data_IF_865475121933
#
_entry.id   IF_865475121933
#
_cell.length_a   1.000
_cell.length_b   1.000
_cell.length_c   1.000
_cell.angle_alpha   90.00
_cell.angle_beta   90.00
_cell.angle_gamma   90.00
#
_symmetry.space_group_name_H-M   'P 1'
#
loop_
_entity.id
_entity.type
_entity.pdbx_description
1 polymer ?
#
# COMPACT_ATOMS: atom_id res chain seq x y z
N UNK A 1 13.26 18.36 -9.31
CA UNK A 1 14.64 19.33 -9.20
C UNK A 1 14.06 20.03 -10.89
N UNK A 2 14.14 19.10 -11.80
CA UNK A 2 13.75 19.66 -13.39
C UNK A 2 12.35 20.66 -13.50
N UNK A 3 11.48 20.69 -12.86
CA UNK A 3 10.52 21.41 -12.40
C UNK A 3 10.66 22.68 -12.12
N UNK A 4 11.19 22.46 -10.56
CA UNK A 4 11.31 24.02 -10.31
C UNK A 4 12.19 24.90 -10.98
N UNK A 5 13.22 24.91 -11.99
CA UNK A 5 14.25 25.20 -13.14
C UNK A 5 12.93 25.63 -14.13
N UNK A 6 12.02 24.87 -14.57
CA UNK A 6 11.30 25.08 -15.30
C UNK A 6 10.05 26.37 -15.17
N UNK A 7 9.80 26.12 -13.79
CA UNK A 7 9.11 27.12 -13.11
C UNK A 7 10.04 28.29 -13.33
N UNK A 8 11.17 28.55 -12.74
CA UNK A 8 11.69 30.16 -12.70
C UNK A 8 12.24 30.17 -13.91
N UNK A 9 12.31 29.44 -14.79
CA UNK A 9 12.40 29.66 -16.29
C UNK A 9 10.99 30.50 -17.22
N UNK A 10 9.97 29.85 -16.59
CA UNK A 10 8.50 30.59 -17.36
C UNK A 10 8.62 31.48 -16.46
N UNK A 11 8.76 31.99 -15.00
CA UNK A 11 8.57 32.64 -14.32
C UNK A 11 9.57 34.24 -14.87
N UNK A 12 11.04 34.07 -15.31
CA UNK A 12 11.65 35.08 -15.60
C UNK A 12 11.45 35.43 -17.28
N UNK A 13 10.93 34.42 -17.67
CA UNK A 13 10.41 35.24 -19.17
C UNK A 13 9.33 35.68 -19.16
N UNK A 14 8.57 36.01 -18.16
CA UNK A 14 7.05 36.64 -17.64
C UNK A 14 7.54 37.99 -17.79
N UNK A 15 8.48 38.10 -16.50
CA UNK A 15 9.07 39.23 -15.92
C UNK A 15 10.14 39.80 -16.64
N UNK A 16 10.57 39.57 -17.66
CA UNK A 16 11.30 39.94 -18.80
C UNK A 16 10.44 40.70 -19.99
N UNK A 17 9.33 39.79 -20.49
CA UNK A 17 8.54 40.35 -20.99
C UNK A 17 7.79 41.47 -20.50
N UNK A 18 7.48 41.48 -19.23
CA UNK A 18 6.64 42.64 -18.74
C UNK A 18 7.55 44.09 -18.55
N UNK A 19 8.72 43.59 -18.06
CA UNK A 19 9.87 44.81 -18.49
C UNK A 19 10.24 45.39 -19.60
N UNK A 20 10.55 44.62 -20.37
CA UNK A 20 10.50 44.56 -22.23
C UNK A 20 9.24 45.73 -22.56
N UNK A 21 7.38 45.12 -21.96
CA UNK A 21 6.62 45.52 -21.90
C UNK A 21 5.93 47.30 -21.45
N UNK A 22 6.85 47.15 -20.25
CA UNK A 22 7.02 48.62 -19.63
C UNK A 22 8.02 49.53 -20.32
N UNK A 23 9.08 49.04 -20.80
CA UNK A 23 10.34 49.98 -21.76
C UNK A 23 9.31 50.15 -22.99
N UNK A 24 8.95 49.62 -23.68
CA UNK A 24 8.30 49.97 -25.65
C UNK A 24 7.24 50.53 -24.97
N UNK A 25 6.74 51.41 -25.56
CA UNK A 25 5.89 52.73 -25.46
C UNK A 25 4.68 52.00 -26.41
N UNK A 26 5.25 51.69 -27.74
CA UNK A 26 4.34 50.48 -28.65
C UNK A 26 3.90 49.48 -28.94
N UNK A 27 4.62 48.34 -27.71
CA UNK A 27 3.68 47.14 -27.37
C UNK A 27 3.80 46.62 -26.30
N UNK A 28 2.67 46.70 -26.34
CA UNK A 28 2.29 45.63 -25.11
C UNK A 28 2.25 44.25 -25.23
N UNK A 29 3.07 43.57 -24.12
CA UNK A 29 2.95 42.22 -24.45
C UNK A 29 2.12 41.09 -23.86
N UNK A 30 0.66 42.37 -23.26
CA UNK A 30 -0.06 42.08 -22.34
C UNK A 30 -0.92 40.23 -22.84
N UNK A 31 -0.72 40.42 -23.67
CA UNK A 31 -1.29 38.89 -24.21
C UNK A 31 -0.29 37.46 -24.30
N UNK A 32 0.89 38.34 -24.83
CA UNK A 32 1.77 36.89 -24.45
C UNK A 32 2.42 36.58 -23.40
N UNK A 33 2.18 37.30 -22.46
CA UNK A 33 1.79 37.01 -20.75
C UNK A 33 1.43 35.91 -20.30
N UNK A 34 -0.13 35.95 -20.72
CA UNK A 34 -1.18 35.44 -20.52
C UNK A 34 -0.84 34.13 -21.20
N UNK A 35 -0.67 34.00 -22.81
CA UNK A 35 -0.22 33.03 -23.23
C UNK A 35 0.83 31.88 -22.77
N UNK A 36 1.93 32.97 -22.76
CA UNK A 36 2.94 31.75 -21.79
C UNK A 36 2.57 31.43 -20.04
N UNK A 37 1.68 31.79 -19.43
CA UNK A 37 1.72 31.67 -18.19
C UNK A 37 0.48 30.13 -18.47
N UNK A 38 -0.18 30.12 -19.33
CA UNK A 38 -1.20 28.92 -20.23
C UNK A 38 -0.61 27.97 -19.97
N UNK A 39 0.31 28.07 -21.17
CA UNK A 39 2.16 27.30 -21.47
C UNK A 39 2.77 26.60 -20.82
N UNK A 40 2.96 27.48 -19.44
CA UNK A 40 3.35 26.49 -18.23
C UNK A 40 2.77 26.08 -17.56
N UNK A 41 1.39 25.99 -17.75
CA UNK A 41 0.49 24.84 -16.95
C UNK A 41 0.28 23.90 -17.62
N UNK A 42 0.11 23.87 -19.07
CA UNK A 42 0.48 22.50 -20.02
C UNK A 42 1.96 21.80 -19.63
N UNK A 43 2.77 22.80 -19.57
CA UNK A 43 4.43 21.74 -19.48
C UNK A 43 4.24 21.49 -18.14
N UNK A 44 3.55 22.04 -17.33
CA UNK A 44 3.88 21.40 -15.62
C UNK A 44 2.82 20.30 -15.52
N UNK A 45 1.95 20.08 -15.67
CA UNK A 45 0.70 19.23 -15.83
C UNK A 45 1.46 17.96 -16.86
N UNK A 46 2.12 18.10 -17.99
CA UNK A 46 2.42 17.03 -18.90
C UNK A 46 3.77 16.31 -18.30
N UNK A 47 4.50 17.41 -17.60
CA UNK A 47 5.80 16.49 -16.64
C UNK A 47 5.11 16.11 -15.50
N UNK A 48 4.58 15.74 -14.66
CA UNK A 48 3.85 15.31 -13.87
C UNK A 48 3.24 14.46 -13.87
N UNK A 49 2.49 14.07 -15.21
CA UNK A 49 2.22 12.69 -15.73
C UNK A 49 3.52 12.10 -16.66
N UNK A 50 3.76 12.15 -17.03
CA UNK A 50 5.27 11.82 -17.75
C UNK A 50 6.03 11.10 -16.92
N UNK A 51 6.04 11.47 -15.61
CA UNK A 51 7.15 10.45 -14.80
C UNK A 51 5.79 9.79 -13.36
N UNK A 52 4.61 10.04 -14.17
CA UNK A 52 3.29 9.18 -13.44
C UNK A 52 3.59 7.47 -13.68
N UNK A 53 3.76 6.80 -12.46
CA UNK A 53 3.37 5.26 -12.46
C UNK A 53 2.29 5.41 -11.75
N UNK A 54 1.46 4.52 -12.51
CA UNK A 54 0.14 4.31 -11.74
C UNK A 54 -0.08 2.35 -10.88
N UNK A 55 1.49 1.91 -11.22
CA UNK A 55 1.78 0.58 -10.23
C UNK A 55 2.23 1.25 -9.21
N UNK A 56 3.04 1.92 -8.91
CA UNK A 56 3.62 2.74 -8.02
C UNK A 56 3.02 4.34 -7.27
N UNK A 57 1.86 4.38 -7.21
CA UNK A 57 1.61 5.58 -7.25
C UNK A 57 2.04 6.33 -5.69
N UNK A 58 2.56 5.74 -4.51
CA UNK A 58 2.89 6.42 -3.22
C UNK A 58 4.02 7.31 -3.97
N UNK A 59 5.42 6.63 -5.11
CA UNK A 59 6.23 7.55 -5.13
C UNK A 59 6.05 8.27 -6.23
N UNK A 60 4.76 8.46 -7.15
CA UNK A 60 4.42 9.45 -7.92
C UNK A 60 3.45 10.66 -7.75
N UNK A 61 2.61 10.23 -6.63
CA UNK A 61 2.14 11.56 -5.80
C UNK A 61 3.06 12.62 -5.75
N UNK A 62 3.99 13.08 -4.98
CA UNK A 62 4.78 13.96 -5.31
C UNK A 62 5.58 14.51 -6.24
N UNK A 63 5.44 14.03 -7.50
CA UNK A 63 5.90 14.49 -8.85
C UNK A 63 5.04 14.78 -9.42
N UNK A 64 3.39 14.10 -9.53
CA UNK A 64 2.74 14.72 -10.14
C UNK A 64 2.09 16.21 -9.29
N UNK A 65 2.44 16.38 -7.65
CA UNK A 65 2.54 17.48 -7.30
C UNK A 65 3.03 18.74 -7.23
N UNK A 66 4.72 18.65 -7.82
CA UNK A 66 5.47 19.46 -8.03
C UNK A 66 5.18 19.80 -9.71
N UNK A 67 4.63 19.32 -10.68
CA UNK A 67 4.42 19.42 -11.89
C UNK A 67 2.91 19.92 -11.66
N UNK A 68 1.77 19.99 -10.79
CA UNK A 68 0.94 20.76 -10.78
C UNK A 68 1.37 22.57 -9.70
N UNK A 69 2.02 22.11 -8.62
CA UNK A 69 3.01 23.46 -8.47
C UNK A 69 3.10 24.19 -9.43
N UNK A 70 3.82 23.36 -10.62
CA UNK A 70 4.84 24.77 -11.44
C UNK A 70 3.83 24.98 -12.32
N UNK A 71 2.59 24.42 -12.72
CA UNK A 71 1.41 24.40 -13.37
C UNK A 71 0.65 26.08 -12.97
N UNK A 72 0.24 26.01 -11.43
CA UNK A 72 -0.12 27.20 -10.39
C UNK A 72 0.20 28.56 -10.58
N UNK A 73 1.73 28.00 -10.32
CA UNK A 73 3.09 29.41 -10.12
C UNK A 73 2.72 30.00 -11.03
N UNK A 74 3.13 29.51 -12.62
CA UNK A 74 3.29 29.60 -13.73
C UNK A 74 2.43 30.67 -14.64
N UNK A 75 0.97 29.70 -14.38
CA UNK A 75 -0.54 30.75 -14.65
C UNK A 75 -0.39 31.92 -13.84
N UNK A 76 -0.09 31.81 -12.73
CA UNK A 76 -0.67 33.00 -11.50
C UNK A 76 0.33 33.83 -11.72
N UNK A 77 1.89 33.71 -12.02
CA UNK A 77 2.17 34.79 -12.67
C UNK A 77 2.00 35.74 -13.75
N UNK A 78 1.33 34.78 -14.96
CA UNK A 78 0.89 35.17 -16.15
C UNK A 78 -0.25 36.12 -15.74
N UNK A 79 -0.87 35.73 -15.11
CA UNK A 79 -2.36 36.94 -14.93
C UNK A 79 -2.00 37.97 -13.99
N UNK A 80 -0.87 37.56 -12.96
CA UNK A 80 -0.74 38.68 -12.31
C UNK A 80 0.51 39.56 -13.28
N UNK A 81 1.03 39.68 -14.25
CA UNK A 81 1.54 40.97 -14.76
C UNK A 81 0.96 41.15 -15.39
N UNK A 82 -0.02 40.43 -16.63
CA UNK A 82 -1.21 41.08 -17.37
C UNK A 82 -1.90 42.16 -16.61
N UNK A 83 -2.59 41.86 -15.45
CA UNK A 83 -3.26 42.82 -14.65
C UNK A 83 -2.44 44.04 -14.73
N UNK A 84 -1.55 43.66 -13.95
CA UNK A 84 -0.41 44.74 -13.57
C UNK A 84 -0.07 45.65 -14.97
N UNK A 85 -0.03 44.94 -16.11
CA UNK A 85 0.37 46.13 -17.20
C UNK A 85 -0.55 46.41 -17.53
N UNK A 86 -2.42 45.91 -17.79
CA UNK A 86 -3.78 46.31 -18.23
C UNK A 86 -3.90 47.88 -16.84
N UNK A 87 -3.50 47.77 -16.20
CA UNK A 87 -3.24 48.78 -15.07
C UNK A 87 -2.57 50.24 -15.09
N UNK A 88 -0.93 49.88 -15.79
CA UNK A 88 -0.18 51.22 -15.45
C UNK A 88 -0.11 51.49 -17.65
N UNK A 89 -0.46 50.49 -18.11
CA UNK A 89 -0.71 51.06 -19.46
C UNK A 89 -2.27 50.37 -20.08
N UNK A 90 -3.04 50.90 -19.63
CA UNK A 90 -4.19 50.95 -20.32
C UNK A 90 -3.92 51.24 -22.15
N UNK A 91 -4.28 50.13 -22.80
CA UNK A 91 -4.05 49.66 -24.66
C UNK A 91 -5.31 50.20 -24.74
N UNK A 92 -5.26 50.92 -25.65
CA UNK A 92 -6.50 50.91 -26.46
C UNK A 92 -6.82 50.14 -27.71
N UNK A 93 -6.72 48.77 -27.09
CA UNK A 93 -7.37 47.83 -27.94
C UNK A 93 -8.85 47.96 -28.02
N UNK A 94 -10.35 46.95 -28.27
CA UNK A 94 -11.44 47.62 -27.76
C UNK A 94 -11.84 46.91 -26.97
N UNK A 95 -11.62 47.57 -25.60
CA UNK A 95 -11.50 46.83 -24.30
C UNK A 95 -12.80 45.49 -23.85
N UNK A 96 -13.19 46.32 -24.42
CA UNK A 96 -14.79 45.04 -24.23
C UNK A 96 -14.39 43.83 -24.68
N UNK A 97 -14.57 43.74 -25.69
CA UNK A 97 -13.88 42.22 -26.55
C UNK A 97 -12.93 41.24 -25.55
N UNK A 98 -11.63 42.09 -25.31
CA UNK A 98 -10.52 41.26 -24.68
C UNK A 98 -10.94 40.58 -22.79
N UNK A 99 -11.49 42.04 -22.68
CA UNK A 99 -12.25 41.79 -21.13
C UNK A 99 -13.19 40.90 -21.14
N UNK A 100 -14.68 41.25 -21.50
CA UNK A 100 -15.15 40.15 -21.75
C UNK A 100 -15.21 38.36 -22.07
N UNK A 101 -14.02 38.55 -22.83
CA UNK A 101 -13.37 36.95 -22.77
C UNK A 101 -13.07 36.84 -21.78
N UNK A 102 -11.63 37.07 -20.99
CA UNK A 102 -10.92 36.76 -20.00
C UNK A 102 -12.54 37.05 -18.77
N UNK A 103 -13.53 37.94 -18.89
CA UNK A 103 -14.22 37.65 -17.79
C UNK A 103 -15.30 36.50 -18.03
N UNK A 104 -15.18 35.92 -19.41
CA UNK A 104 -15.99 35.27 -19.30
C UNK A 104 -15.43 33.53 -19.45
N UNK A 105 -14.29 33.83 -19.18
CA UNK A 105 -13.04 32.45 -19.18
C UNK A 105 -13.02 32.35 -17.19
N UNK A 106 -12.82 33.70 -16.87
CA UNK A 106 -13.19 33.23 -15.26
C UNK A 106 -14.12 33.36 -15.12
N UNK A 107 -15.28 33.85 -15.39
CA UNK A 107 -16.48 33.12 -15.00
C UNK A 107 -16.83 31.75 -14.89
N UNK A 108 -16.08 31.20 -16.03
CA UNK A 108 -16.84 29.64 -16.50
C UNK A 108 -15.46 28.86 -15.86
N UNK A 109 -14.66 29.94 -15.34
CA UNK A 109 -13.42 29.01 -14.46
C UNK A 109 -13.89 28.88 -13.03
N UNK A 110 -14.65 29.93 -12.37
CA UNK A 110 -15.48 29.95 -11.24
C UNK A 110 -16.17 29.17 -10.76
N UNK A 111 -17.13 29.20 -11.85
CA UNK A 111 -18.37 28.18 -12.04
C UNK A 111 -18.15 26.55 -11.98
N UNK A 112 -16.81 25.93 -12.98
CA UNK A 112 -16.72 24.77 -12.91
C UNK A 112 -15.40 24.59 -11.38
N UNK A 113 -15.00 25.87 -10.96
CA UNK A 113 -13.75 25.56 -9.86
C UNK A 113 -14.87 25.67 -8.30
N UNK A 114 -15.82 26.14 -8.33
CA UNK A 114 -17.19 26.10 -7.60
C UNK A 114 -17.72 24.75 -7.53
N UNK A 115 -18.37 24.26 -8.59
CA UNK A 115 -19.07 23.37 -9.09
C UNK A 115 -19.19 21.84 -9.75
N UNK A 116 -17.76 22.03 -10.35
CA UNK A 116 -17.15 20.39 -10.95
C UNK A 116 -16.08 20.20 -9.63
N UNK A 117 -15.26 21.02 -9.12
CA UNK A 117 -13.98 21.16 -8.55
C UNK A 117 -14.40 20.70 -6.94
N UNK A 118 -15.53 22.02 -6.42
CA UNK A 118 -16.08 21.83 -5.21
C UNK A 118 -16.41 20.38 -4.86
N UNK A 119 -17.50 20.15 -5.91
CA UNK A 119 -17.99 18.56 -6.03
C UNK A 119 -17.13 17.25 -5.68
N UNK A 120 -16.47 17.77 -6.49
CA UNK A 120 -15.01 16.19 -6.44
C UNK A 120 -14.34 16.61 -5.41
N UNK A 121 -13.92 17.36 -4.94
CA UNK A 121 -13.17 17.67 -3.55
C UNK A 121 -14.01 17.06 -2.10
N UNK A 122 -15.16 17.43 -2.24
CA UNK A 122 -16.23 16.78 -1.50
C UNK A 122 -16.00 15.23 -1.38
N UNK A 123 -16.33 14.60 -2.60
CA UNK A 123 -16.10 13.36 -2.88
C UNK A 123 -15.05 12.82 -2.60
N UNK A 124 -13.74 13.51 -2.75
CA UNK A 124 -12.13 12.89 -2.85
C UNK A 124 -12.21 12.82 -1.17
N UNK A 125 -13.11 13.94 -0.56
CA UNK A 125 -12.73 13.81 0.73
C UNK A 125 -13.28 12.80 1.62
N UNK A 126 -14.52 12.87 1.09
CA UNK A 126 -15.26 12.05 1.65
C UNK A 126 -14.64 10.01 1.49
N UNK A 127 -14.25 9.76 0.39
CA UNK A 127 -13.43 8.98 -0.06
C UNK A 127 -12.38 8.80 0.61
N UNK A 128 -11.32 9.75 0.93
CA UNK A 128 -10.75 9.38 1.83
C UNK A 128 -10.95 9.03 3.47
N UNK A 129 -12.10 10.09 3.67
CA UNK A 129 -12.19 9.29 5.44
C UNK A 129 -12.93 8.31 5.33
N UNK A 130 -13.31 7.45 3.92
CA UNK A 130 -13.81 5.98 4.04
C UNK A 130 -12.67 5.25 4.26
N UNK A 131 -11.65 5.66 3.69
CA UNK A 131 -10.40 4.95 3.52
C UNK A 131 -9.59 5.13 4.99
N UNK A 132 -10.02 5.91 5.35
CA UNK A 132 -8.86 5.85 6.96
C UNK A 132 -9.67 5.25 7.64
N UNK A 133 -11.36 5.30 8.02
CA UNK A 133 -11.76 4.60 8.57
C UNK A 133 -12.02 2.91 8.04
N UNK A 134 -11.60 2.47 6.90
CA UNK A 134 -11.17 1.03 6.67
C UNK A 134 -9.97 0.97 7.19
N UNK A 135 -9.10 1.79 6.74
CA UNK A 135 -7.88 1.66 7.44
C UNK A 135 -7.37 0.92 8.86
N UNK A 136 -8.46 2.06 9.78
CA UNK A 136 -8.84 2.13 11.18
C UNK A 136 -9.07 0.45 11.59
N UNK A 137 -10.60 0.44 11.25
CA UNK A 137 -10.84 -0.92 10.74
C UNK A 137 -10.03 -2.56 10.78
N UNK A 138 -8.95 -2.08 9.93
CA UNK A 138 -8.40 -3.31 9.29
C UNK A 138 -7.62 -3.19 9.92
N UNK A 139 -6.54 -2.52 10.54
CA UNK A 139 -5.51 -2.57 11.94
C UNK A 139 -6.04 -3.59 13.21
N UNK A 140 -7.55 -2.69 13.11
CA UNK A 140 -8.39 -3.89 14.31
C UNK A 140 -8.44 -5.28 13.57
N UNK A 141 -8.68 -5.59 12.69
CA UNK A 141 -9.20 -7.05 12.33
C UNK A 141 -7.25 -7.54 12.21
N UNK A 142 -6.69 -7.04 12.08
CA UNK A 142 -5.06 -7.87 11.57
C UNK A 142 -4.52 -8.36 13.28
N UNK A 143 -4.56 -7.00 14.64
CA UNK A 143 -4.87 -7.45 15.41
C UNK A 143 -5.38 -8.92 16.46
N UNK A 144 -6.08 -8.72 16.01
CA UNK A 144 -7.35 -9.42 16.33
C UNK A 144 -6.98 -11.27 15.94
N UNK A 145 -6.76 -10.94 14.24
CA UNK A 145 -5.89 -11.84 13.64
C UNK A 145 -4.73 -12.66 14.15
N UNK A 146 -3.82 -11.64 14.36
CA UNK A 146 -2.65 -11.84 14.57
C UNK A 146 -2.71 -13.15 16.34
N UNK A 147 -3.78 -12.46 17.08
CA UNK A 147 -4.34 -13.12 18.61
C UNK A 147 -4.67 -14.37 18.44
N UNK A 148 -5.61 -14.48 17.39
CA UNK A 148 -6.27 -15.92 16.97
C UNK A 148 -5.12 -17.11 16.12
N UNK A 149 -4.07 -16.56 16.01
CA UNK A 149 -3.29 -16.80 14.90
C UNK A 149 -1.94 -17.56 16.27
N UNK A 150 -1.40 -16.89 16.98
CA UNK A 150 -1.05 -17.06 18.32
C UNK A 150 -1.67 -18.06 19.07
N UNK A 151 -2.65 -18.09 19.05
CA UNK A 151 -3.99 -19.17 20.07
C UNK A 151 -3.52 -20.36 19.42
N UNK A 152 -3.65 -20.44 17.80
CA UNK A 152 -3.89 -21.81 17.27
C UNK A 152 -2.19 -22.55 17.25
N UNK A 153 -1.33 -21.45 17.31
CA UNK A 153 0.38 -22.06 17.31
C UNK A 153 0.24 -22.63 18.85
N UNK A 154 -0.56 -21.94 19.84
CA UNK A 154 -0.13 -22.43 21.30
C UNK A 154 -0.90 -23.54 21.43
N UNK A 155 -2.10 -24.02 20.76
CA UNK A 155 -2.48 -25.05 20.83
C UNK A 155 -2.44 -26.19 19.74
N UNK A 156 -1.33 -25.65 18.78
CA UNK A 156 -1.00 -26.81 18.30
C UNK A 156 0.27 -27.30 18.80
N UNK A 157 0.81 -26.47 19.53
CA UNK A 157 2.17 -27.14 20.43
C UNK A 157 1.80 -28.02 21.89
N UNK A 158 0.67 -27.59 22.12
CA UNK A 158 0.05 -28.62 23.06
C UNK A 158 -0.37 -30.03 22.46
N UNK A 159 -0.83 -30.31 21.36
CA UNK A 159 -1.20 -31.35 20.26
C UNK A 159 -0.03 -32.02 20.26
N UNK A 160 1.13 -31.47 19.81
CA UNK A 160 2.64 -31.61 19.39
C UNK A 160 3.30 -32.58 20.70
N UNK A 161 2.83 -31.69 22.15
CA UNK A 161 3.20 -32.40 23.53
C UNK A 161 2.67 -33.67 23.45
N UNK A 162 0.93 -33.49 23.54
CA UNK A 162 0.24 -34.77 23.88
C UNK A 162 0.66 -35.71 23.17
N UNK A 163 1.34 -35.49 21.84
CA UNK A 163 1.50 -36.75 21.02
C UNK A 163 2.39 -37.25 21.23
N UNK A 164 3.75 -36.79 22.11
CA UNK A 164 5.13 -37.09 22.29
C UNK A 164 4.69 -38.13 23.43
N UNK A 165 3.92 -37.65 24.08
CA UNK A 165 3.68 -38.54 25.72
C UNK A 165 2.99 -39.75 25.40
N UNK A 166 1.48 -39.45 24.34
CA UNK A 166 1.54 -40.60 23.68
C UNK A 166 1.93 -41.71 23.47
N UNK A 167 3.05 -41.52 22.70
CA UNK A 167 3.79 -42.21 21.73
C UNK A 167 4.81 -42.47 23.05
N UNK A 168 4.93 -42.19 24.21
CA UNK A 168 5.93 -42.73 25.24
C UNK A 168 5.37 -43.38 25.90
N UNK A 169 3.59 -43.77 26.27
CA UNK A 169 2.86 -44.11 26.95
C UNK A 169 2.75 -45.32 25.85
N UNK A 170 2.50 -45.18 24.50
CA UNK A 170 2.78 -46.67 23.63
C UNK A 170 3.76 -47.59 24.01
N UNK A 171 5.09 -47.10 23.72
CA UNK A 171 5.83 -47.36 23.71
C UNK A 171 6.48 -48.29 25.19
N UNK A 172 5.58 -47.72 26.22
CA UNK A 172 6.11 -48.49 27.61
C UNK A 172 5.23 -49.78 27.88
N UNK A 173 3.70 -49.56 26.72
CA UNK A 173 2.49 -50.80 26.80
C UNK A 173 3.23 -51.73 26.03
N UNK A 174 4.06 -51.45 24.88
CA UNK A 174 5.02 -52.47 23.69
C UNK A 174 5.56 -53.40 24.75
N UNK A 175 6.85 -52.23 25.34
CA UNK A 175 7.88 -53.04 26.43
C UNK A 175 7.05 -53.69 27.50
N UNK A 176 6.14 -53.18 27.85
CA UNK A 176 5.21 -54.27 28.83
C UNK A 176 4.72 -55.43 28.98
N UNK A 177 4.32 -55.46 27.27
CA UNK A 177 3.77 -56.53 26.35
C UNK A 177 5.17 -57.67 26.12
N UNK A 178 6.37 -57.23 25.48
CA UNK A 178 6.79 -58.04 25.12
C UNK A 178 7.76 -58.65 26.58
N UNK A 179 7.96 -57.83 27.80
CA UNK A 179 8.52 -58.44 28.85
C UNK A 179 7.46 -59.71 29.58
N UNK A 180 6.07 -59.66 29.33
CA UNK A 180 4.91 -60.21 29.66
C UNK A 180 5.43 -61.66 28.47
N UNK A 181 5.09 -61.26 27.10
CA UNK A 181 4.75 -62.51 27.14
C UNK A 181 6.21 -63.34 26.98
N UNK A 182 7.33 -62.77 27.00
CA UNK A 182 8.69 -63.79 27.59
C UNK A 182 8.49 -64.18 28.75
N UNK A 183 7.95 -64.16 29.83
CA UNK A 183 7.64 -64.38 30.85
C UNK A 183 6.58 -66.01 30.94
N UNK A 184 5.71 -65.50 29.95
CA UNK A 184 4.50 -66.83 29.74
C UNK A 184 5.19 -67.83 28.81
N UNK A 185 6.07 -67.29 27.82
CA UNK A 185 7.20 -68.13 26.95
C UNK A 185 8.29 -68.88 28.17
N UNK A 186 8.78 -67.89 28.86
CA UNK A 186 9.77 -69.17 29.70
C UNK A 186 9.25 -70.33 30.62
N UNK A 187 7.70 -69.27 31.79
CA UNK A 187 6.43 -70.19 32.64
C UNK A 187 5.88 -71.61 31.55
N UNK A 188 6.16 -71.37 30.23
CA UNK A 188 5.56 -72.55 29.16
C UNK A 188 7.09 -73.57 29.11
N UNK A 189 8.06 -73.12 29.12
CA UNK A 189 9.16 -73.49 28.58
C UNK A 189 9.80 -74.92 29.63
N UNK A 190 9.62 -74.29 30.88
CA UNK A 190 9.39 -74.43 32.16
C UNK A 190 8.66 -75.37 32.98
N UNK A 191 7.19 -75.65 32.57
CA UNK A 191 5.71 -76.37 32.63
C UNK A 191 6.18 -77.58 31.57
N UNK A 192 6.40 -77.61 30.02
CA UNK A 192 7.00 -78.53 29.54
C UNK A 192 8.03 -79.39 29.76
N UNK A 193 8.94 -78.94 30.37
CA UNK A 193 10.23 -79.58 30.65
C UNK A 193 9.74 -80.40 32.28
N UNK A 194 8.76 -79.76 33.08
CA UNK A 194 8.37 -80.64 34.51
C UNK A 194 7.72 -81.95 33.81
N UNK A 195 7.15 -81.11 32.90
CA UNK A 195 6.11 -82.61 32.21
C UNK A 195 6.62 -83.48 31.68
N UNK A 196 8.11 -83.43 30.90
CA UNK A 196 8.78 -84.25 30.35
C UNK A 196 9.62 -85.28 31.42
N UNK A 197 9.55 -84.98 32.09
CA UNK A 197 10.98 -85.35 33.25
C UNK A 197 9.79 -86.20 34.55
N UNK A 198 8.19 -85.45 34.64
CA UNK A 198 7.13 -86.61 35.06
C UNK A 198 7.23 -87.50 34.14
N UNK A 199 6.87 -87.79 33.02
CA UNK A 199 6.80 -88.46 32.04
C UNK A 199 7.65 -89.80 32.12
N UNK A 200 9.02 -89.14 32.33
CA UNK A 200 10.06 -89.97 32.30
C UNK A 200 10.48 -90.73 33.29
N UNK A 201 9.86 -89.92 34.59
CA UNK A 201 10.01 -90.71 36.25
C UNK A 201 8.76 -91.82 35.94
N UNK A 202 7.21 -91.47 35.69
CA UNK A 202 6.41 -92.51 35.76
C UNK A 202 6.87 -93.98 34.65
N UNK A 203 7.82 -93.52 33.51
CA UNK A 203 8.16 -94.28 32.53
C UNK A 203 9.44 -95.38 33.37
N UNK A 204 9.95 -94.92 34.07
CA UNK A 204 10.81 -95.73 34.98
C UNK A 204 10.24 -96.00 35.86
N UNK A 205 9.34 -96.07 36.74
CA UNK A 205 8.29 -97.19 37.73
C UNK A 205 7.70 -97.85 36.97
N UNK A 206 7.04 -97.79 36.01
CA UNK A 206 6.70 -98.74 34.99
C UNK A 206 7.62 -99.72 34.39
N UNK A 207 8.82 -99.53 34.22
CA UNK A 207 9.54 -100.97 33.66
C UNK A 207 10.34 -101.18 35.25
N UNK A 208 10.14 -101.02 36.36
CA UNK A 208 10.23 -101.51 37.23
C UNK A 208 11.75 -101.26 38.26
N UNK A 209 12.17 -100.39 37.60
CA UNK A 209 13.94 -99.99 37.74
C UNK A 209 13.04 -98.46 38.86
N UNK A 210 13.33 -98.89 39.92
CA UNK A 210 13.53 -98.20 41.28
C UNK A 210 15.00 -98.14 41.79
#
# INVERSE_FOLDING_TARGET
MTTNAITLTISIMIVALFIQSMKNRGRSFKNEIVSLGILGTFIGIAIGLYHFDVTNIKESMPQLLEGLKTAFVTSGMGIFFSILLSIFKPQATKKEEVIYALEEVVKDFNKNLTEQFGDNFKQLNEAVKNMILWQDNYKSYIIESEQSISHIIKELKQISLAKESEQANIQKLIDNLTASSDKVKTSLEETTEIVKENMQLLLREANGRL
#
